data_IF_287713701766
#
_entry.id   IF_287713701766
#
_cell.length_a   1.000
_cell.length_b   1.000
_cell.length_c   1.000
_cell.angle_alpha   90.00
_cell.angle_beta   90.00
_cell.angle_gamma   90.00
#
_symmetry.space_group_name_H-M   'P 1'
#
loop_
_entity.id
_entity.type
_entity.pdbx_description
1 polymer ?
#
# COMPACT_ATOMS: atom_id res chain seq x y z
N UNK A 1 -3.34 20.34 -25.31
CA UNK A 1 -3.60 20.43 -23.70
C UNK A 1 -3.08 19.11 -23.36
N UNK A 2 -1.55 19.05 -22.66
CA UNK A 2 -1.53 17.84 -21.96
C UNK A 2 -1.99 17.69 -20.61
N UNK A 3 -2.55 16.68 -20.25
CA UNK A 3 -3.31 16.00 -19.50
C UNK A 3 -2.28 15.56 -18.08
N UNK A 4 -2.44 16.74 -17.10
CA UNK A 4 -1.46 16.18 -16.39
C UNK A 4 -1.60 15.00 -15.04
N UNK A 5 -1.64 14.17 -15.34
CA UNK A 5 -1.98 12.80 -14.34
C UNK A 5 -1.29 12.81 -13.45
N UNK A 6 -1.48 13.08 -11.92
CA UNK A 6 -0.90 12.53 -10.43
C UNK A 6 -1.58 11.50 -10.15
N UNK A 7 -0.50 10.47 -9.54
CA UNK A 7 -0.96 9.76 -8.97
C UNK A 7 -0.70 9.42 -7.37
N UNK A 8 -2.09 9.04 -6.84
CA UNK A 8 -1.68 9.70 -5.29
C UNK A 8 -1.86 8.05 -4.17
N UNK A 9 -0.73 7.50 -3.79
CA UNK A 9 -1.17 6.14 -3.16
C UNK A 9 -2.00 6.78 -1.81
N UNK A 10 -2.37 6.05 -1.36
CA UNK A 10 -3.66 6.19 0.22
C UNK A 10 -3.59 4.72 1.00
N UNK A 11 -3.38 4.81 2.00
CA UNK A 11 -3.49 3.85 3.34
C UNK A 11 -4.28 4.74 4.25
N UNK A 12 -5.49 3.75 4.74
CA UNK A 12 -6.31 4.31 6.21
C UNK A 12 -6.48 3.22 6.63
N UNK A 13 -7.57 3.74 7.35
CA UNK A 13 -8.35 2.40 8.21
C UNK A 13 -9.95 3.29 8.90
N UNK A 14 -10.43 2.51 9.72
CA UNK A 14 -11.83 3.14 10.14
C UNK A 14 -11.88 4.33 10.87
N UNK A 15 -10.65 4.86 11.10
CA UNK A 15 -9.98 6.09 12.19
C UNK A 15 -9.62 7.11 11.31
N UNK A 16 -9.44 6.97 9.92
CA UNK A 16 -9.01 7.73 9.02
C UNK A 16 -7.67 7.46 8.27
N UNK A 17 -6.92 8.64 7.88
CA UNK A 17 -6.00 8.51 7.18
C UNK A 17 -4.75 8.42 7.51
N UNK A 18 -3.48 7.37 7.41
CA UNK A 18 -2.25 6.50 7.98
C UNK A 18 -1.41 7.34 7.45
N UNK A 19 -1.80 7.69 6.05
CA UNK A 19 -0.33 7.96 5.05
C UNK A 19 -0.84 7.92 3.59
N UNK A 20 -0.15 9.03 3.13
CA UNK A 20 -0.69 9.58 1.30
C UNK A 20 0.91 9.74 0.95
N UNK A 21 0.97 9.43 -0.53
CA UNK A 21 1.86 9.74 -1.11
C UNK A 21 1.70 10.38 -2.21
N UNK A 22 2.20 11.02 -2.77
CA UNK A 22 2.33 11.91 -4.58
C UNK A 22 3.06 11.74 -4.89
N UNK A 23 2.78 11.06 -5.96
CA UNK A 23 3.86 10.39 -7.34
C UNK A 23 3.59 11.68 -8.43
N UNK A 24 4.56 12.57 -8.41
CA UNK A 24 4.90 13.82 -9.54
C UNK A 24 5.00 12.82 -11.44
N UNK A 25 4.65 13.58 -12.08
CA UNK A 25 4.23 13.25 -13.23
C UNK A 25 5.68 12.70 -14.01
N UNK A 26 5.92 11.59 -14.55
CA UNK A 26 6.44 10.72 -15.44
C UNK A 26 7.40 9.63 -14.41
N UNK A 27 7.09 9.35 -12.94
CA UNK A 27 7.34 8.51 -12.48
C UNK A 27 6.41 7.43 -12.11
N UNK A 28 6.59 6.13 -12.65
CA UNK A 28 5.97 4.91 -12.53
C UNK A 28 6.16 4.32 -11.25
N UNK A 29 5.39 3.85 -10.64
CA UNK A 29 5.53 3.16 -9.20
C UNK A 29 6.05 1.73 -9.40
N UNK A 30 7.36 1.77 -9.40
CA UNK A 30 7.55 0.43 -9.13
C UNK A 30 7.86 -0.36 -7.76
N UNK A 31 8.13 -1.96 -8.09
CA UNK A 31 8.13 -2.85 -6.90
C UNK A 31 9.22 -1.88 -5.58
N UNK A 32 10.27 -1.23 -6.34
CA UNK A 32 11.21 -0.86 -4.73
C UNK A 32 10.64 0.53 -4.29
N UNK A 33 10.14 0.96 -5.07
CA UNK A 33 9.22 2.42 -4.52
C UNK A 33 8.20 2.03 -3.40
N UNK A 34 7.25 0.79 -3.98
CA UNK A 34 6.33 0.39 -3.45
C UNK A 34 6.72 -0.05 -1.72
N UNK A 35 7.82 -0.53 -1.74
CA UNK A 35 8.54 -1.05 -0.65
C UNK A 35 8.82 0.01 -0.08
N UNK A 36 9.50 1.02 -0.22
CA UNK A 36 9.85 2.07 0.48
C UNK A 36 8.23 2.54 1.43
N UNK A 37 7.04 2.80 0.27
CA UNK A 37 5.84 3.06 1.23
C UNK A 37 5.60 2.16 2.28
N UNK A 38 5.37 0.95 1.67
CA UNK A 38 5.10 0.30 2.89
C UNK A 38 6.13 0.29 4.28
N UNK A 39 7.40 0.27 4.41
CA UNK A 39 8.18 0.49 5.38
C UNK A 39 8.12 1.91 6.04
N UNK A 40 7.36 3.32 5.25
CA UNK A 40 7.36 4.35 5.97
C UNK A 40 5.74 4.42 6.79
N UNK A 41 4.79 3.18 5.96
CA UNK A 41 3.67 2.99 6.60
C UNK A 41 3.59 2.18 7.84
N UNK A 42 4.93 1.22 7.92
CA UNK A 42 4.71 0.33 9.07
C UNK A 42 5.63 1.40 10.09
N UNK A 43 5.99 1.99 9.86
CA UNK A 43 7.01 2.97 11.29
C UNK A 43 5.83 3.63 11.73
N UNK A 44 4.70 4.37 10.49
CA UNK A 44 3.75 5.34 11.26
C UNK A 44 2.95 4.42 12.08
N UNK A 45 2.35 3.59 11.89
CA UNK A 45 1.45 2.38 12.62
C UNK A 45 2.81 1.85 14.16
N UNK A 46 3.90 2.18 13.86
CA UNK A 46 4.46 1.37 15.17
C UNK A 46 4.52 3.43 15.89
N UNK A 47 4.38 4.36 15.28
CA UNK A 47 4.40 5.47 16.22
C UNK A 47 3.09 6.19 16.88
N UNK A 48 2.04 5.56 16.06
CA UNK A 48 0.78 5.41 16.98
C UNK A 48 0.28 4.49 18.26
N UNK A 49 1.48 3.15 17.83
CA UNK A 49 1.04 2.33 19.35
C UNK A 49 0.24 1.39 19.08
N UNK A 50 0.20 1.11 17.76
CA UNK A 50 -0.16 0.38 17.06
C UNK A 50 0.39 -1.39 17.10
N UNK A 51 0.17 -2.58 17.46
CA UNK A 51 0.76 -3.31 17.63
C UNK A 51 1.03 -3.99 16.57
N UNK A 52 1.69 -5.02 15.90
CA UNK A 52 1.48 -6.12 14.75
C UNK A 52 0.65 -6.87 15.05
N UNK A 53 0.03 -6.91 15.45
CA UNK A 53 -1.57 -8.19 15.56
C UNK A 53 -2.86 -7.01 15.77
N UNK A 54 -2.58 -6.03 15.56
CA UNK A 54 -4.00 -4.59 15.54
C UNK A 54 -3.95 -4.96 13.73
N UNK A 55 -2.95 -4.71 12.61
CA UNK A 55 -3.08 -4.30 11.71
C UNK A 55 -3.10 -5.24 10.67
N UNK A 56 -3.98 -5.34 9.31
CA UNK A 56 -3.70 -6.09 8.43
C UNK A 56 -3.90 -5.42 7.04
N UNK A 57 -3.03 -5.58 6.30
CA UNK A 57 -2.84 -4.61 4.95
C UNK A 57 -3.87 -5.50 4.19
N UNK A 58 -5.08 -4.39 3.63
CA UNK A 58 -5.33 -4.88 2.43
C UNK A 58 -5.20 -4.21 1.08
N UNK A 59 -4.57 -4.86 0.11
CA UNK A 59 -4.06 -4.35 -1.38
C UNK A 59 -4.94 -5.17 -2.32
N UNK A 60 -5.00 -4.53 -3.83
CA UNK A 60 -4.81 -5.29 -4.63
C UNK A 60 -3.75 -5.55 -5.07
N UNK A 61 -4.17 -6.65 -6.39
CA UNK A 61 -2.89 -7.86 -6.62
C UNK A 61 -2.60 -7.18 -7.91
N UNK A 62 -2.25 -5.86 -7.76
CA UNK A 62 -1.68 -5.03 -8.96
C UNK A 62 0.10 -5.97 -8.72
N UNK A 63 0.58 -5.85 -10.21
CA UNK A 63 2.15 -6.50 -10.72
C UNK A 63 3.10 -6.25 -9.71
N UNK A 64 3.00 -4.90 -9.06
CA UNK A 64 4.14 -4.47 -7.96
C UNK A 64 3.61 -5.52 -6.84
N UNK A 65 2.47 -5.15 -6.56
CA UNK A 65 2.15 -5.41 -5.44
C UNK A 65 2.46 -6.88 -5.17
N UNK A 66 2.44 -7.95 -5.97
CA UNK A 66 2.73 -9.08 -5.87
C UNK A 66 3.77 -9.76 -6.71
N UNK A 67 4.75 -8.94 -7.34
CA UNK A 67 6.30 -8.76 -7.43
C UNK A 67 6.99 -9.19 -6.28
N UNK A 68 7.98 -10.20 -6.59
CA UNK A 68 8.99 -11.16 -5.80
C UNK A 68 9.46 -10.13 -5.01
N UNK A 69 9.82 -9.16 -5.47
CA UNK A 69 10.44 -7.77 -4.26
C UNK A 69 9.49 -7.48 -3.12
N UNK A 70 8.40 -7.13 -3.36
CA UNK A 70 7.15 -6.84 -2.47
C UNK A 70 6.77 -7.92 -1.66
N UNK A 71 6.95 -9.48 -2.14
CA UNK A 71 7.00 -10.19 -1.16
C UNK A 71 7.98 -10.60 -0.53
N UNK A 72 8.81 -10.50 -0.89
CA UNK A 72 10.08 -10.74 0.25
C UNK A 72 10.09 -9.59 1.30
N UNK A 73 10.03 -8.57 0.66
CA UNK A 73 10.03 -7.59 1.76
C UNK A 73 9.12 -7.60 3.06
N UNK A 74 7.71 -8.14 2.64
CA UNK A 74 6.46 -7.98 3.21
C UNK A 74 6.80 -9.30 3.91
N UNK A 75 7.56 -10.67 3.59
CA UNK A 75 8.04 -11.44 4.95
C UNK A 75 8.54 -11.45 5.40
N UNK A 76 9.75 -10.73 5.12
CA UNK A 76 11.04 -10.49 6.51
C UNK A 76 10.73 -9.51 7.32
N UNK A 77 9.77 -8.96 7.04
CA UNK A 77 8.91 -7.78 7.95
C UNK A 77 7.96 -8.18 8.78
N UNK A 78 7.60 -9.83 8.42
CA UNK A 78 6.51 -10.46 8.86
C UNK A 78 4.97 -9.23 8.86
N UNK A 79 5.15 -8.90 7.38
CA UNK A 79 3.88 -7.81 7.96
C UNK A 79 2.59 -8.34 6.94
N UNK A 80 1.84 -8.14 7.79
CA UNK A 80 0.31 -8.97 7.82
C UNK A 80 -0.53 -8.57 6.53
N UNK A 81 -0.82 -9.49 5.85
CA UNK A 81 -1.53 -8.99 4.60
C UNK A 81 -2.67 -10.14 4.51
N UNK A 82 -4.16 -9.42 4.13
CA UNK A 82 -5.57 -10.06 3.91
C UNK A 82 -4.93 -10.23 2.54
N UNK A 83 -5.24 -11.98 2.06
CA UNK A 83 -5.70 -12.41 0.64
C UNK A 83 -6.81 -11.66 -0.07
N UNK A 84 -6.34 -11.53 -1.19
CA UNK A 84 -7.94 -10.63 -1.72
C UNK A 84 -7.63 -11.77 -2.84
N UNK A 85 -9.22 -11.69 -3.46
CA UNK A 85 -9.28 -12.51 -4.81
C UNK A 85 -9.01 -11.55 -5.75
N UNK A 86 -8.87 -12.21 -7.02
CA UNK A 86 -8.72 -11.59 -8.31
C UNK A 86 -9.57 -10.97 -8.75
N UNK A 87 -10.10 -9.59 -9.78
CA UNK A 87 -10.43 -8.80 -9.74
C UNK A 87 -11.85 -9.04 -9.00
N UNK A 88 -11.41 -8.51 -7.88
CA UNK A 88 -12.66 -7.95 -6.61
C UNK A 88 -12.71 -6.44 -6.36
N UNK A 89 -12.91 -5.87 -7.46
CA UNK A 89 -12.99 -4.48 -6.92
C UNK A 89 -13.67 -4.05 -5.67
N UNK A 90 -15.06 -5.16 -5.68
CA UNK A 90 -16.44 -4.59 -5.08
C UNK A 90 -15.82 -5.35 -3.31
N UNK A 91 -14.55 -5.93 -3.30
CA UNK A 91 -14.04 -5.66 -1.96
C UNK A 91 -13.06 -4.93 -1.65
N UNK A 92 -12.46 -3.79 -2.81
CA UNK A 92 -11.49 -2.76 -2.04
C UNK A 92 -12.35 -1.54 -1.83
N UNK A 93 -12.25 -1.35 -0.47
CA UNK A 93 -12.96 0.23 -0.05
C UNK A 93 -12.28 1.48 -0.56
N UNK A 94 -10.91 1.39 -1.21
CA UNK A 94 -10.44 2.42 -1.94
C UNK A 94 -10.82 2.75 -3.08
N UNK A 95 -11.62 1.95 -3.78
CA UNK A 95 -12.62 1.93 -5.25
C UNK A 95 -13.90 2.51 -5.22
N UNK A 96 -14.79 2.88 -4.05
CA UNK A 96 -15.46 3.13 -3.93
C UNK A 96 -15.37 4.49 -2.89
#
# INVERSE_FOLDING_TARGET
>A
MSTTKLRLTIFWNASGVLYTEFLTKGLMVNSKRYCGTLRSLKQRIRGIGQERNVFLLHHDKARLHCSVQTHDAMGKWKFPVVPQSSYSPELAPSDF
#
